data_IF_031378396184
#
_entry.id   IF_031378396184
#
_cell.length_a   1.000
_cell.length_b   1.000
_cell.length_c   1.000
_cell.angle_alpha   90.00
_cell.angle_beta   90.00
_cell.angle_gamma   90.00
#
_symmetry.space_group_name_H-M   'P 1'
#
loop_
_entity.id
_entity.type
_entity.pdbx_description
1 polymer ?
#
# COMPACT_ATOMS: atom_id res chain seq x y z
N UNK A 1 2.33 7.16 -18.70
CA UNK A 1 1.33 7.69 -17.36
C UNK A 1 1.41 6.16 -16.53
N UNK A 2 2.02 7.17 -14.97
CA UNK A 2 2.10 6.62 -14.09
C UNK A 2 1.33 5.55 -13.36
N UNK A 3 -0.12 5.63 -13.52
CA UNK A 3 -1.04 4.82 -13.01
C UNK A 3 -0.92 3.49 -13.57
N UNK A 4 -0.86 3.34 -15.05
CA UNK A 4 -0.34 2.03 -15.83
C UNK A 4 0.35 1.41 -15.25
N UNK A 5 2.01 2.39 -15.46
CA UNK A 5 2.92 1.78 -15.08
C UNK A 5 3.16 0.87 -13.53
N UNK A 6 2.54 1.77 -12.19
CA UNK A 6 2.03 1.54 -11.18
C UNK A 6 1.39 -0.01 -11.10
N UNK A 7 0.41 0.24 -11.92
CA UNK A 7 -0.22 -1.08 -11.53
C UNK A 7 0.26 -2.54 -12.33
N UNK A 8 0.94 -2.13 -13.35
CA UNK A 8 2.03 -3.18 -14.04
C UNK A 8 3.10 -3.76 -12.77
N UNK A 9 3.54 -2.36 -12.44
CA UNK A 9 5.23 -2.77 -11.19
C UNK A 9 4.30 -3.58 -9.74
N UNK A 10 2.40 -3.65 -9.56
CA UNK A 10 1.65 -4.22 -8.56
C UNK A 10 1.76 -5.54 -8.88
N UNK A 11 1.08 -5.42 -10.20
CA UNK A 11 0.87 -7.04 -10.60
C UNK A 11 1.92 -7.99 -10.62
N UNK A 12 3.25 -7.05 -11.24
CA UNK A 12 4.43 -8.95 -11.28
C UNK A 12 4.71 -8.64 -9.88
N UNK A 13 4.82 -8.02 -8.78
CA UNK A 13 4.64 -8.24 -7.66
C UNK A 13 3.87 -8.79 -6.99
N UNK A 14 3.11 -9.05 -7.15
CA UNK A 14 1.90 -9.73 -6.60
C UNK A 14 1.82 -11.44 -7.41
N UNK A 15 2.22 -11.53 -8.64
CA UNK A 15 2.46 -12.60 -9.32
C UNK A 15 3.70 -13.68 -8.17
N UNK A 16 4.86 -12.73 -8.23
CA UNK A 16 5.88 -13.40 -7.54
C UNK A 16 5.39 -13.97 -5.74
N UNK A 17 4.23 -12.94 -5.17
CA UNK A 17 3.56 -13.00 -3.82
C UNK A 17 3.03 -13.70 -3.89
N UNK A 18 2.34 -14.44 -4.79
CA UNK A 18 1.62 -15.93 -5.34
C UNK A 18 -0.13 -15.50 -5.23
N UNK A 19 -0.39 -14.03 -5.36
CA UNK A 19 -1.93 -13.25 -5.02
C UNK A 19 -1.66 -12.67 -6.37
N UNK A 20 -2.18 -13.26 -7.75
CA UNK A 20 -2.13 -12.54 -8.87
C UNK A 20 -3.43 -12.11 -9.58
N UNK A 21 -4.50 -12.72 -8.97
CA UNK A 21 -5.79 -12.04 -9.40
C UNK A 21 -5.92 -10.92 -8.16
N UNK A 22 -5.04 -10.73 -7.19
CA UNK A 22 -5.38 -9.90 -6.20
C UNK A 22 -4.67 -8.37 -7.48
N UNK A 23 -3.03 -8.52 -7.89
CA UNK A 23 -2.71 -8.01 -8.05
C UNK A 23 -3.22 -7.38 -9.75
N UNK A 24 -4.18 -7.91 -10.45
CA UNK A 24 -4.65 -7.61 -11.69
C UNK A 24 -5.96 -6.69 -11.03
N UNK A 25 -6.57 -7.20 -10.29
CA UNK A 25 -7.71 -6.15 -9.76
C UNK A 25 -7.43 -5.03 -8.88
N UNK A 26 -5.88 -4.70 -8.32
CA UNK A 26 -5.78 -3.67 -7.74
C UNK A 26 -5.69 -2.16 -7.90
N UNK A 27 -6.51 -1.75 -7.34
CA UNK A 27 -6.85 -0.15 -7.87
C UNK A 27 -7.87 -0.18 -8.76
N UNK A 28 -8.90 -1.36 -9.40
CA UNK A 28 -9.77 -1.21 -10.09
C UNK A 28 -10.42 -0.14 -10.04
N UNK A 29 -10.74 0.34 -8.17
CA UNK A 29 -11.91 1.75 -8.81
C UNK A 29 -11.20 2.67 -9.08
N UNK A 30 -10.13 2.93 -9.25
CA UNK A 30 -9.60 4.47 -9.93
C UNK A 30 -10.13 4.47 -11.32
N UNK A 31 -10.62 3.56 -12.03
CA UNK A 31 -11.66 3.90 -13.09
C UNK A 31 -12.71 3.81 -13.10
N UNK A 32 -13.69 4.32 -11.32
CA UNK A 32 -14.85 4.84 -11.55
C UNK A 32 -14.77 5.97 -11.62
N UNK A 33 -15.71 6.93 -12.55
CA UNK A 33 -16.23 8.22 -12.24
C UNK A 33 -15.59 9.18 -11.32
N UNK A 34 -15.92 8.98 -9.86
CA UNK A 34 -15.65 9.04 -8.84
C UNK A 34 -14.42 9.82 -8.64
N UNK A 35 -13.17 8.21 -9.14
CA UNK A 35 -12.17 8.84 -9.12
C UNK A 35 -11.43 9.10 -10.10
N UNK A 36 -11.63 9.11 -11.12
CA UNK A 36 -11.05 9.53 -12.27
C UNK A 36 -11.23 10.61 -12.83
N UNK A 37 -12.42 11.16 -12.64
CA UNK A 37 -13.01 12.77 -12.80
C UNK A 37 -12.15 13.83 -11.80
N UNK A 38 -12.15 13.71 -10.85
CA UNK A 38 -11.32 14.29 -9.27
C UNK A 38 -10.05 14.07 -9.51
N UNK A 39 -9.30 12.94 -10.23
CA UNK A 39 -7.81 12.62 -10.59
C UNK A 39 -7.83 13.59 -12.31
N UNK A 40 -8.23 13.60 -13.04
CA UNK A 40 -8.23 14.40 -13.96
C UNK A 40 -8.48 15.91 -13.90
N UNK A 41 -9.33 16.41 -12.73
CA UNK A 41 -9.64 17.80 -11.89
C UNK A 41 -8.26 18.21 -11.28
N UNK A 42 -7.90 17.75 -10.54
CA UNK A 42 -6.37 18.13 -10.08
C UNK A 42 -5.25 17.55 -10.48
N UNK A 43 -5.39 17.00 -11.44
CA UNK A 43 -3.98 16.71 -11.69
C UNK A 43 -3.18 18.23 -12.30
N UNK A 44 -2.10 17.96 -11.88
CA UNK A 44 -0.55 19.26 -12.44
C UNK A 44 0.57 18.66 -12.71
N UNK A 45 0.43 17.58 -12.88
CA UNK A 45 2.02 16.54 -13.81
C UNK A 45 3.15 16.34 -12.27
N UNK A 46 2.81 17.20 -11.64
CA UNK A 46 4.21 16.77 -10.35
C UNK A 46 3.49 16.34 -9.21
N UNK A 47 2.52 16.50 -8.58
CA UNK A 47 1.83 16.05 -7.19
C UNK A 47 0.38 14.61 -7.66
N UNK A 48 0.30 13.99 -6.39
CA UNK A 48 -0.86 13.63 -6.47
C UNK A 48 -2.23 14.10 -6.25
N UNK A 49 -2.87 14.29 -7.34
CA UNK A 49 -4.15 14.79 -7.97
C UNK A 49 -5.09 14.58 -6.27
N UNK A 50 -5.08 13.48 -5.44
CA UNK A 50 -5.21 13.24 -4.08
C UNK A 50 -5.00 14.57 -3.30
N UNK A 51 -3.76 14.95 -3.13
CA UNK A 51 -3.13 15.89 -2.41
C UNK A 51 -3.22 17.04 -2.52
N UNK A 52 -3.92 17.21 -4.02
CA UNK A 52 -4.22 18.69 -4.60
C UNK A 52 -5.60 18.97 -4.47
N UNK A 53 -6.41 17.99 -3.78
CA UNK A 53 -7.82 18.19 -4.00
C UNK A 53 -8.35 18.61 -2.41
N UNK A 54 -7.12 17.35 -1.52
CA UNK A 54 -7.02 17.64 -0.29
C UNK A 54 -6.64 19.66 0.65
N UNK A 55 -5.98 19.72 -0.38
CA UNK A 55 -5.11 21.29 0.15
C UNK A 55 -6.39 22.44 -0.80
N UNK A 56 -7.03 22.19 -1.66
CA UNK A 56 -7.91 23.26 -2.02
C UNK A 56 -9.65 23.28 -1.47
N UNK A 57 -9.63 22.03 -1.30
CA UNK A 57 -11.46 22.34 -0.43
C UNK A 57 -11.43 21.54 0.66
N UNK A 58 -10.12 21.25 1.08
CA UNK A 58 -10.06 20.07 2.49
C UNK A 58 -10.03 18.55 2.49
N UNK A 59 -10.64 18.12 1.61
CA UNK A 59 -10.68 16.59 1.58
C UNK A 59 -10.41 16.25 0.18
N UNK A 60 -10.59 14.83 -0.20
CA UNK A 60 -10.60 14.20 -1.56
C UNK A 60 -11.61 13.38 -1.87
N UNK A 61 -12.46 13.33 -2.56
CA UNK A 61 -13.71 12.52 -2.88
C UNK A 61 -13.32 11.20 -3.73
N UNK A 62 -12.31 11.25 -4.35
CA UNK A 62 -11.55 9.88 -4.73
C UNK A 62 -10.71 9.36 -3.77
N UNK A 63 -10.37 9.99 -2.89
CA UNK A 63 -9.69 9.47 -1.80
C UNK A 63 -10.47 8.84 -0.90
N UNK A 64 -11.65 9.49 -0.68
CA UNK A 64 -12.91 8.67 0.49
C UNK A 64 -13.80 7.33 -0.16
N UNK A 65 -13.58 7.28 -1.66
CA UNK A 65 -14.03 6.54 -2.27
C UNK A 65 -12.84 5.13 -2.54
N UNK A 66 -11.68 5.64 -2.41
CA UNK A 66 -10.45 4.78 -2.77
C UNK A 66 -10.17 4.13 -1.26
N UNK A 67 -10.41 4.47 -0.25
CA UNK A 67 -9.88 3.72 1.06
C UNK A 67 -10.86 2.97 1.26
N UNK A 68 -12.35 3.74 1.32
CA UNK A 68 -13.49 2.86 1.25
C UNK A 68 -13.82 1.55 0.90
N UNK A 69 -13.07 1.10 -0.56
CA UNK A 69 -13.29 0.01 -1.40
C UNK A 69 -11.67 -0.82 -1.58
N UNK A 70 -10.68 -0.10 -0.94
CA UNK A 70 -9.17 -1.27 -1.38
C UNK A 70 -8.96 -1.58 0.00
N UNK A 71 -9.45 -2.81 0.83
CA UNK A 71 -8.97 -3.18 1.55
C UNK A 71 -7.32 -3.88 1.75
N UNK A 72 -6.48 -3.33 0.56
CA UNK A 72 -5.20 -3.17 1.06
C UNK A 72 -4.50 -2.03 1.61
N UNK A 73 -5.51 -1.02 1.75
CA UNK A 73 -5.60 0.57 2.83
C UNK A 73 -5.56 0.33 4.23
N UNK A 74 -4.91 0.65 5.21
CA UNK A 74 -5.04 0.93 6.22
C UNK A 74 -6.04 1.56 6.51
N UNK A 75 -6.74 2.56 6.14
CA UNK A 75 -7.58 3.64 6.41
C UNK A 75 -9.15 2.59 6.23
N UNK A 76 -9.08 1.53 4.82
CA UNK A 76 -10.59 0.61 5.27
C UNK A 76 -10.67 -0.30 6.73
N UNK A 77 -9.42 -0.45 7.33
CA UNK A 77 -9.80 -1.51 8.66
C UNK A 77 -9.48 -0.53 9.94
N UNK A 78 -9.74 1.04 9.80
CA UNK A 78 -9.66 1.88 10.95
C UNK A 78 -10.68 2.27 10.86
N UNK A 79 -11.59 1.88 12.43
CA UNK A 79 -12.77 2.69 13.45
C UNK A 79 -12.19 3.82 14.14
N UNK A 80 -12.52 4.88 14.16
CA UNK A 80 -11.94 5.93 14.95
C UNK A 80 -13.46 6.33 16.19
N UNK A 81 -13.98 5.25 15.82
CA UNK A 81 -15.17 5.47 17.03
C UNK A 81 -14.92 4.24 18.10
N UNK A 82 -13.66 3.59 17.58
CA UNK A 82 -13.24 2.36 18.69
C UNK A 82 -12.40 2.66 20.15
N UNK A 83 -12.62 4.16 20.50
CA UNK A 83 -12.34 4.04 21.64
C UNK A 83 -10.70 4.86 22.34
N UNK A 84 -10.32 4.62 23.18
CA UNK A 84 -8.94 5.14 23.50
C UNK A 84 -7.60 4.09 22.71
N UNK A 85 -8.40 2.97 22.48
CA UNK A 85 -7.67 1.82 21.62
C UNK A 85 -8.30 1.90 20.47
N UNK A 86 -7.37 2.62 19.70
CA UNK A 86 -7.85 2.49 18.28
C UNK A 86 -7.15 1.47 17.55
N UNK A 87 -7.56 0.11 17.69
CA UNK A 87 -7.57 -1.38 17.69
C UNK A 87 -8.04 -1.75 16.07
N UNK A 88 -7.07 -1.18 15.23
CA UNK A 88 -7.36 -1.86 13.76
C UNK A 88 -7.15 -3.41 13.85
N UNK A 89 -8.57 -4.35 13.09
CA UNK A 89 -8.07 -6.09 13.48
C UNK A 89 -6.62 -6.13 12.66
N UNK A 90 -6.17 -7.51 13.15
CA UNK A 90 -5.16 -7.80 12.14
C UNK A 90 -5.92 -8.31 10.60
N UNK A 91 -4.79 -7.59 9.49
CA UNK A 91 -5.50 -7.50 8.37
C UNK A 91 -5.18 -8.85 7.57
N UNK A 92 -6.16 -9.66 7.24
CA UNK A 92 -5.98 -10.74 6.51
C UNK A 92 -4.80 -10.61 5.61
N UNK A 93 -4.10 -12.17 5.23
CA UNK A 93 -2.93 -11.96 4.41
C UNK A 93 -3.02 -11.26 3.43
N UNK A 94 -3.91 -12.14 2.30
CA UNK A 94 -3.93 -11.06 0.82
C UNK A 94 -3.99 -9.80 0.65
N UNK A 95 -4.16 -8.99 1.71
CA UNK A 95 -4.75 -7.44 1.90
C UNK A 95 -3.22 -6.85 2.32
N UNK A 96 -2.79 -7.69 3.05
CA UNK A 96 -1.21 -7.13 3.83
C UNK A 96 -0.72 -7.47 2.70
N UNK A 97 -0.36 -8.40 1.86
CA UNK A 97 0.97 -8.65 1.19
C UNK A 97 0.60 -7.87 -0.44
N UNK A 98 -1.16 -7.61 -0.73
CA UNK A 98 -1.96 -6.48 -1.43
C UNK A 98 -0.97 -4.91 -1.12
N UNK A 99 -1.01 -4.56 -0.45
CA UNK A 99 -0.34 -3.60 0.46
C UNK A 99 1.22 -3.21 0.27
N UNK A 100 1.96 -4.64 0.41
CA UNK A 100 3.28 -4.43 0.47
C UNK A 100 3.65 -4.17 -0.78
N UNK A 101 2.85 -4.94 -2.09
CA UNK A 101 2.86 -4.72 -3.33
C UNK A 101 3.04 -4.03 -3.98
N UNK A 102 2.12 -2.74 -3.44
CA UNK A 102 1.46 -1.41 -3.47
C UNK A 102 2.75 -0.67 -2.87
N UNK A 103 3.04 -0.80 -1.81
CA UNK A 103 4.25 0.16 -1.16
C UNK A 103 5.32 0.03 -2.14
N UNK A 104 5.99 -1.11 -2.09
CA UNK A 104 7.10 -1.55 -3.24
C UNK A 104 7.10 -1.06 -4.98
N UNK A 105 5.94 -1.13 -5.02
CA UNK A 105 5.48 -0.64 -6.64
C UNK A 105 5.68 1.03 -6.32
N UNK A 106 5.27 1.67 -5.56
CA UNK A 106 5.19 3.29 -5.51
C UNK A 106 6.46 3.32 -4.89
N UNK A 107 6.97 3.15 -4.24
CA UNK A 107 8.18 3.78 -4.11
C UNK A 107 9.85 3.22 -5.14
N UNK A 108 9.20 2.22 -6.26
CA UNK A 108 10.59 2.03 -7.72
C UNK A 108 9.74 3.24 -8.32
N UNK A 109 8.57 3.25 -8.37
CA UNK A 109 7.68 4.58 -9.86
C UNK A 109 8.06 6.17 -9.21
N UNK A 110 7.95 6.17 -7.73
CA UNK A 110 7.97 7.82 -7.64
C UNK A 110 9.65 8.22 -7.15
N UNK A 111 10.75 7.33 -6.82
CA UNK A 111 11.66 7.71 -6.83
C UNK A 111 12.33 7.46 -8.18
N UNK A 112 12.09 6.29 -8.91
CA UNK A 112 12.59 6.28 -10.61
C UNK A 112 13.84 5.82 -10.30
N UNK A 113 15.02 6.56 -10.95
CA UNK A 113 16.33 6.31 -10.82
C UNK A 113 17.18 6.53 -9.61
N UNK A 114 16.55 7.30 -8.79
CA UNK A 114 16.89 7.55 -7.19
C UNK A 114 16.40 6.34 -5.71
N UNK A 115 15.80 5.40 -6.42
CA UNK A 115 15.38 4.36 -5.53
C UNK A 115 16.71 2.84 -5.48
N UNK A 116 16.70 2.63 -3.70
CA UNK A 116 17.64 1.82 -3.80
C UNK A 116 16.58 0.48 -2.64
N UNK A 117 17.11 0.18 -2.88
CA UNK A 117 16.64 -1.23 -1.67
C UNK A 117 15.86 -0.57 -0.39
N UNK A 118 16.26 0.32 0.21
CA UNK A 118 16.26 0.75 1.73
C UNK A 118 15.13 1.90 1.17
N UNK A 119 14.31 2.04 0.60
CA UNK A 119 13.87 3.43 -0.49
C UNK A 119 12.51 3.04 1.12
N UNK A 120 11.55 1.55 0.56
CA UNK A 120 10.48 1.28 1.29
C UNK A 120 10.72 1.56 2.83
N UNK A 121 11.93 0.63 3.31
CA UNK A 121 11.83 0.61 4.31
C UNK A 121 12.15 2.11 5.07
N UNK A 122 12.86 3.24 5.01
CA UNK A 122 13.05 4.28 5.29
C UNK A 122 11.53 5.29 5.14
N UNK A 123 11.24 4.77 4.25
CA UNK A 123 9.64 5.37 4.06
C UNK A 123 8.53 5.07 5.47
N UNK A 124 8.72 3.34 5.50
CA UNK A 124 7.88 3.31 6.44
C UNK A 124 8.28 3.35 7.89
N UNK A 125 9.52 3.74 8.14
CA UNK A 125 9.61 3.89 9.32
C UNK A 125 9.41 5.77 10.16
N UNK A 126 9.63 6.17 9.10
CA UNK A 126 9.03 7.85 8.74
C UNK A 126 7.29 7.87 9.48
N UNK A 127 6.98 6.71 9.23
CA UNK A 127 5.10 6.88 9.35
C UNK A 127 4.46 5.98 10.40
N UNK A 128 5.62 4.68 10.58
CA UNK A 128 4.44 3.89 11.26
C UNK A 128 4.27 3.89 12.49
N UNK A 129 4.80 4.95 13.16
CA UNK A 129 4.20 4.99 14.53
C UNK A 129 2.36 6.26 14.37
N UNK A 130 2.33 6.91 13.05
CA UNK A 130 1.12 7.47 12.80
C UNK A 130 -0.13 6.49 12.23
N UNK A 131 0.75 5.76 11.72
CA UNK A 131 -0.16 4.49 10.60
C UNK A 131 -0.99 3.40 11.33
N UNK A 132 -2.40 3.91 11.06
CA UNK A 132 -3.30 3.08 11.88
C UNK A 132 -3.57 1.84 11.31
N UNK A 133 -2.47 0.79 11.93
CA UNK A 133 -2.22 -0.89 11.98
C UNK A 133 -2.38 -1.41 13.11
N UNK A 134 -2.69 -2.72 13.29
CA UNK A 134 -2.29 -4.06 14.09
C UNK A 134 -1.00 -3.47 14.42
N UNK A 135 -0.17 -3.44 15.65
CA UNK A 135 0.98 -4.01 16.06
C UNK A 135 1.65 -5.07 15.60
N UNK A 136 1.27 -6.38 15.05
CA UNK A 136 1.27 -7.52 14.31
C UNK A 136 1.45 -7.41 13.06
N UNK A 137 0.72 -6.81 12.27
CA UNK A 137 0.88 -6.35 11.29
C UNK A 137 1.75 -4.99 10.96
N UNK A 138 1.70 -3.84 11.80
CA UNK A 138 3.37 -3.11 11.79
C UNK A 138 4.59 -3.82 11.92
N UNK A 139 4.53 -5.11 12.65
CA UNK A 139 5.88 -6.56 12.73
C UNK A 139 6.22 -6.73 11.59
N UNK A 140 4.96 -7.17 11.03
CA UNK A 140 5.01 -8.04 9.55
C UNK A 140 5.94 -6.84 8.60
N UNK A 141 5.54 -5.93 8.25
CA UNK A 141 5.88 -4.94 7.62
C UNK A 141 7.25 -4.99 7.66
N UNK A 142 7.50 -4.09 9.12
CA UNK A 142 8.77 -3.95 9.32
C UNK A 142 9.70 -4.75 8.71
N UNK A 143 9.39 -6.14 9.12
CA UNK A 143 10.55 -7.27 8.66
C UNK A 143 10.58 -7.35 7.50
N UNK A 144 9.48 -7.28 6.31
CA UNK A 144 9.55 -7.20 5.15
C UNK A 144 10.65 -6.15 4.61
N UNK A 145 10.13 -4.93 4.65
CA UNK A 145 10.69 -4.08 4.35
C UNK A 145 12.41 -3.99 4.81
N UNK A 146 12.90 -4.77 6.02
CA UNK A 146 14.15 -4.94 6.62
C UNK A 146 14.81 -5.98 5.53
N UNK A 147 14.03 -6.91 5.27
CA UNK A 147 14.44 -8.20 4.78
C UNK A 147 14.24 -7.63 3.14
N UNK A 148 13.70 -6.97 2.63
CA UNK A 148 13.77 -6.24 1.54
C UNK A 148 15.19 -5.14 1.28
N UNK A 149 15.40 -4.35 2.26
CA UNK A 149 16.59 -2.94 2.40
C UNK A 149 18.44 -4.27 2.15
N UNK A 150 18.10 -5.73 2.87
CA UNK A 150 19.52 -6.49 2.63
C UNK A 150 19.38 -7.10 1.65
N UNK A 151 18.54 -7.80 0.93
CA UNK A 151 18.30 -9.06 0.47
C UNK A 151 17.61 -8.71 -1.64
N UNK A 152 16.85 -7.37 -1.47
CA UNK A 152 16.39 -7.17 -2.64
C UNK A 152 14.78 -7.91 -2.55
N UNK A 153 14.34 -7.01 -3.64
CA UNK A 153 12.88 -7.41 -3.77
C UNK A 153 12.76 -8.94 -4.14
N UNK A 154 13.06 -9.18 -5.29
CA UNK A 154 13.60 -10.34 -5.92
C UNK A 154 13.54 -11.54 -5.22
N UNK A 155 14.40 -11.83 -4.01
CA UNK A 155 14.68 -12.94 -3.10
C UNK A 155 13.56 -12.72 -1.98
N UNK A 156 13.23 -11.88 -1.33
CA UNK A 156 12.04 -11.14 0.05
C UNK A 156 10.63 -11.42 -0.58
N UNK A 157 10.37 -10.95 -1.89
CA UNK A 157 9.13 -11.28 -2.12
C UNK A 157 8.63 -12.34 -2.90
N UNK A 158 8.43 -13.47 -2.20
CA UNK A 158 7.90 -14.90 -2.75
C UNK A 158 6.79 -15.26 -1.60
N UNK A 159 5.79 -16.32 -2.31
CA UNK A 159 4.73 -16.41 -1.71
C UNK A 159 5.34 -17.12 -0.06
N UNK A 160 6.05 -18.25 -0.20
CA UNK A 160 7.00 -18.82 0.46
C UNK A 160 7.26 -17.87 1.69
N UNK A 161 8.37 -17.00 1.59
CA UNK A 161 8.55 -15.98 2.61
C UNK A 161 7.65 -15.34 3.37
N UNK A 162 6.66 -14.74 2.61
CA UNK A 162 5.48 -13.55 2.68
C UNK A 162 4.77 -14.53 3.76
N UNK A 163 4.12 -15.98 3.22
CA UNK A 163 3.47 -17.09 4.69
C UNK A 163 4.27 -16.90 5.62
N UNK A 164 5.47 -16.81 5.81
CA UNK A 164 6.55 -17.10 6.89
C UNK A 164 6.10 -16.26 7.80
N UNK A 165 6.46 -15.50 7.10
CA UNK A 165 6.53 -13.44 7.67
C UNK A 165 5.37 -13.31 8.75
N UNK A 166 4.41 -13.68 7.72
CA UNK A 166 2.88 -13.43 8.66
C UNK A 166 2.20 -14.40 9.62
N UNK A 167 2.40 -15.79 9.19
CA UNK A 167 2.66 -16.63 10.21
C UNK A 167 3.52 -16.24 11.49
N UNK A 168 4.61 -15.92 11.19
CA UNK A 168 5.57 -15.46 12.60
C UNK A 168 4.33 -14.77 13.47
N UNK A 169 4.25 -13.33 12.91
CA UNK A 169 3.52 -12.12 13.46
C UNK A 169 1.88 -12.07 13.64
N UNK A 170 1.10 -12.95 12.97
CA UNK A 170 -0.30 -13.41 12.51
C UNK A 170 -0.99 -13.73 12.95
N UNK A 171 -0.13 -15.33 13.11
CA UNK A 171 -0.69 -16.68 13.15
C UNK A 171 -1.41 -16.94 14.57
N UNK A 172 -2.34 -18.05 14.69
CA UNK A 172 -2.97 -18.18 16.04
C UNK A 172 -2.10 -19.52 16.45
#
# INVERSE_FOLDING_TARGET
MVITRHKWEVFKLACRAGIPWRGFMHDWSKYSPTEFWESVKYYNGRRSPITLARRMQGYSKAWLHHRGRNKHHPEYWYDPAGGKMHSTPVIPYKYVVEMICDNLAAAKIYNGKRWRKDSSLKYWLKRKEDCPLNEKIKAMLTETYTQVSINGIEKTINRANLKKIYKKYCGK
#
